data_IF_632960231811
#
_entry.id   IF_632960231811
#
_cell.length_a   1.000
_cell.length_b   1.000
_cell.length_c   1.000
_cell.angle_alpha   90.00
_cell.angle_beta   90.00
_cell.angle_gamma   90.00
#
_symmetry.space_group_name_H-M   'P 1'
#
loop_
_entity.id
_entity.type
_entity.pdbx_description
1 polymer ?
#
# COMPACT_ATOMS: atom_id res chain seq x y z
N UNK A 1 -8.24 -25.87 1.74
CA UNK A 1 -9.09 -24.72 1.54
C UNK A 1 -8.03 -23.49 0.92
N UNK A 2 -7.95 -22.72 0.03
CA UNK A 2 -7.47 -21.64 -0.05
C UNK A 2 -7.96 -20.71 0.84
N UNK A 3 -6.48 -19.73 1.59
CA UNK A 3 -7.34 -18.81 2.01
C UNK A 3 -7.34 -17.71 1.46
N UNK A 4 -8.66 -17.15 2.72
CA UNK A 4 -9.00 -15.98 1.95
C UNK A 4 -8.86 -14.59 2.67
N UNK A 5 -8.29 -13.27 1.55
CA UNK A 5 -8.24 -11.97 2.44
C UNK A 5 -9.60 -11.76 2.15
N UNK A 6 -10.11 -10.42 3.64
CA UNK A 6 -11.18 -9.82 3.69
C UNK A 6 -10.80 -8.63 3.36
N UNK A 7 -11.97 -7.84 2.60
CA UNK A 7 -11.69 -6.64 2.16
C UNK A 7 -13.09 -5.89 2.47
N UNK A 8 -12.42 -4.12 3.02
CA UNK A 8 -13.83 -3.64 3.05
C UNK A 8 -13.87 -2.60 1.04
N UNK A 9 -14.53 -3.00 0.53
CA UNK A 9 -14.90 -2.49 -0.99
C UNK A 9 -15.73 -1.61 -1.39
N UNK A 10 -15.22 -0.20 -1.75
CA UNK A 10 -16.01 0.76 -1.65
C UNK A 10 -16.80 0.67 -3.53
N UNK A 11 -17.81 0.03 -3.18
CA UNK A 11 -18.38 -0.18 -4.66
C UNK A 11 -18.52 1.36 -5.37
N UNK A 12 -19.08 2.12 -5.03
CA UNK A 12 -19.27 3.71 -5.12
C UNK A 12 -19.65 4.32 -3.94
N UNK A 13 -20.28 5.94 -4.41
CA UNK A 13 -20.01 6.54 -3.25
C UNK A 13 -21.38 6.30 -2.29
N UNK A 14 -20.93 5.93 -0.61
CA UNK A 14 -21.90 5.65 -0.03
C UNK A 14 -21.85 4.43 0.56
N UNK A 15 -21.12 3.52 -0.46
CA UNK A 15 -21.55 2.05 -0.50
C UNK A 15 -20.53 1.11 -0.49
N UNK A 16 -20.26 0.82 0.93
CA UNK A 16 -19.19 -0.42 1.28
C UNK A 16 -19.95 -1.74 1.03
N UNK A 17 -19.13 -3.23 0.59
CA UNK A 17 -19.52 -3.77 0.49
C UNK A 17 -18.18 -4.99 1.35
N UNK A 18 -18.40 -5.84 1.93
CA UNK A 18 -16.96 -7.08 2.50
C UNK A 18 -17.34 -8.06 1.68
N UNK A 19 -15.96 -7.79 1.18
CA UNK A 19 -15.55 -9.09 -0.23
C UNK A 19 -14.42 -10.12 0.35
N UNK A 20 -14.59 -11.11 0.15
CA UNK A 20 -13.84 -12.50 0.57
C UNK A 20 -13.11 -12.90 -1.05
N UNK A 21 -11.70 -12.22 -1.15
CA UNK A 21 -10.80 -12.62 -2.63
C UNK A 21 -9.84 -14.06 -1.59
N UNK A 22 -9.87 -15.35 -2.98
CA UNK A 22 -8.45 -15.61 -2.75
C UNK A 22 -7.33 -15.11 -2.80
N UNK A 23 -6.29 -15.72 -1.40
CA UNK A 23 -4.84 -14.71 -1.57
C UNK A 23 -4.22 -15.35 -2.54
N UNK A 24 -3.64 -14.43 -3.89
CA UNK A 24 -2.65 -14.92 -5.02
C UNK A 24 -1.89 -15.32 -4.47
N UNK A 25 -1.28 -16.08 -5.46
CA UNK A 25 0.65 -16.30 -5.28
C UNK A 25 1.57 -14.96 -5.87
N UNK A 26 2.05 -14.72 -5.06
CA UNK A 26 3.32 -13.59 -5.76
C UNK A 26 4.35 -14.40 -6.55
N UNK A 27 4.65 -13.42 -7.54
CA UNK A 27 5.80 -13.09 -8.27
C UNK A 27 7.06 -13.03 -7.22
N UNK A 28 7.98 -12.96 -7.85
CA UNK A 28 9.51 -13.14 -7.48
C UNK A 28 9.90 -11.83 -6.95
N UNK A 29 9.24 -10.88 -7.44
CA UNK A 29 9.58 -9.07 -7.61
C UNK A 29 8.33 -9.00 -6.31
N UNK A 30 7.57 -9.24 -5.62
CA UNK A 30 6.28 -9.12 -4.85
C UNK A 30 6.53 -9.30 -3.23
N UNK A 31 5.88 -8.52 -2.50
CA UNK A 31 5.78 -9.31 -1.35
C UNK A 31 4.28 -9.19 -0.71
N UNK A 32 3.94 -10.27 -0.05
CA UNK A 32 2.12 -10.54 0.44
C UNK A 32 2.57 -9.88 1.65
N UNK A 33 2.05 -8.70 2.18
CA UNK A 33 1.89 -8.51 4.00
C UNK A 33 0.22 -8.95 4.07
N UNK A 34 -0.12 -9.38 5.78
CA UNK A 34 -1.03 -9.69 6.81
C UNK A 34 -1.09 -7.94 7.23
N UNK A 35 -2.06 -7.71 6.83
CA UNK A 35 -2.35 -5.47 7.28
C UNK A 35 -2.47 -6.04 8.95
N UNK A 36 -1.80 -5.22 9.42
CA UNK A 36 -2.14 -5.14 11.07
C UNK A 36 -2.95 -3.88 11.58
N UNK A 37 -2.85 -2.92 10.94
CA UNK A 37 -3.86 -1.59 11.16
C UNK A 37 -3.56 -0.66 9.76
N UNK A 38 -4.49 -0.05 10.27
CA UNK A 38 -4.73 1.26 8.75
C UNK A 38 -5.20 2.90 9.50
N UNK A 39 -4.99 3.55 9.23
CA UNK A 39 -5.21 5.27 9.58
C UNK A 39 -6.57 5.24 8.48
N UNK A 40 -7.36 6.33 9.03
CA UNK A 40 -8.56 6.85 8.29
C UNK A 40 -8.08 8.29 7.87
N UNK A 41 -7.66 8.49 6.65
CA UNK A 41 -7.50 9.94 5.86
C UNK A 41 -8.69 10.41 6.06
N UNK A 42 -8.74 12.16 5.30
CA UNK A 42 -9.88 12.71 5.48
C UNK A 42 -10.25 12.22 3.78
N UNK A 43 -8.85 11.87 2.84
CA UNK A 43 -9.15 11.80 1.79
C UNK A 43 -10.36 10.38 1.49
N UNK A 44 -9.90 9.19 2.14
CA UNK A 44 -10.95 8.01 2.29
C UNK A 44 -12.35 8.25 2.75
N UNK A 45 -12.24 9.68 3.54
CA UNK A 45 -13.67 9.85 3.45
C UNK A 45 -14.26 10.68 2.94
N UNK A 46 -13.55 11.91 1.68
CA UNK A 46 -13.69 12.04 0.32
C UNK A 46 -14.13 11.32 -0.56
N UNK A 47 -13.91 10.10 -0.73
CA UNK A 47 -13.87 8.73 -1.78
C UNK A 47 -15.14 8.70 -1.47
N UNK A 48 -15.16 8.14 -0.17
CA UNK A 48 -16.63 7.52 0.36
C UNK A 48 -17.80 8.42 -0.02
N UNK A 49 -17.83 9.99 0.33
CA UNK A 49 -18.83 10.55 0.08
C UNK A 49 -18.98 11.10 -2.21
N UNK A 50 -18.44 10.92 -2.00
CA UNK A 50 -18.28 11.61 -3.43
C UNK A 50 -17.27 10.99 -5.04
N UNK A 51 -16.29 10.06 -4.67
CA UNK A 51 -15.22 9.62 -5.50
C UNK A 51 -14.83 11.11 -6.33
N UNK A 52 -14.19 11.48 -5.78
CA UNK A 52 -13.86 13.02 -6.30
C UNK A 52 -12.44 12.82 -7.48
N UNK A 53 -11.61 11.29 -7.34
CA UNK A 53 -10.88 10.68 -7.98
C UNK A 53 -10.86 10.02 -9.05
N UNK A 54 -12.33 9.37 -8.63
CA UNK A 54 -12.96 8.51 -9.51
C UNK A 54 -12.34 6.88 -9.90
N UNK A 55 -12.28 6.56 -8.74
CA UNK A 55 -11.32 5.05 -8.42
C UNK A 55 -12.80 4.09 -7.55
N UNK A 56 -14.01 4.73 -7.91
CA UNK A 56 -14.82 3.39 -7.29
C UNK A 56 -15.21 2.47 -8.79
N UNK A 57 -14.84 0.98 -8.44
CA UNK A 57 -14.86 0.21 -6.86
C UNK A 57 -13.33 0.23 -6.62
N UNK A 58 -12.96 0.38 -5.72
CA UNK A 58 -11.90 0.55 -4.71
C UNK A 58 -11.37 0.07 -3.35
N UNK A 59 -10.27 -0.79 -3.14
CA UNK A 59 -10.10 -0.34 -1.82
C UNK A 59 -9.53 0.20 -1.38
N UNK A 60 -10.09 0.82 -0.32
CA UNK A 60 -9.02 2.49 0.23
C UNK A 60 -8.04 1.66 1.31
N UNK A 61 -7.71 2.64 1.49
CA UNK A 61 -6.56 2.95 2.93
C UNK A 61 -5.23 3.19 2.49
N UNK A 62 -4.61 4.15 2.85
CA UNK A 62 -2.78 4.25 2.76
C UNK A 62 -2.13 4.79 3.61
N UNK A 63 -2.58 4.14 5.10
CA UNK A 63 -1.87 5.00 6.10
C UNK A 63 -1.54 3.59 7.01
N UNK A 64 -1.09 2.83 6.32
CA UNK A 64 -1.25 1.27 6.85
C UNK A 64 -0.15 0.60 7.14
N UNK A 65 0.20 -0.45 7.47
CA UNK A 65 1.03 -1.04 8.06
C UNK A 65 1.00 -2.57 8.12
N UNK A 66 1.90 -3.73 7.89
CA UNK A 66 1.65 -5.36 7.81
C UNK A 66 2.96 -5.94 8.07
N UNK A 67 2.68 -7.33 8.54
CA UNK A 67 4.02 -7.88 8.31
C UNK A 67 4.31 -8.89 6.88
N UNK A 68 5.02 -8.90 6.89
CA UNK A 68 5.45 -9.61 5.61
C UNK A 68 5.48 -11.43 5.88
N UNK A 69 4.11 -11.86 5.26
CA UNK A 69 3.98 -13.09 5.12
C UNK A 69 4.56 -13.99 3.73
N UNK A 70 4.62 -13.23 2.99
CA UNK A 70 5.23 -13.59 1.96
C UNK A 70 6.60 -13.01 1.05
N UNK A 71 7.39 -13.43 0.61
CA UNK A 71 8.57 -12.49 0.33
C UNK A 71 8.98 -13.32 -1.29
N UNK A 72 8.81 -12.30 -2.03
CA UNK A 72 9.67 -12.66 -3.25
C UNK A 72 11.07 -13.06 -3.50
N UNK A 73 11.49 -13.92 -4.63
CA UNK A 73 13.51 -14.35 -3.95
C UNK A 73 14.21 -13.46 -4.69
N UNK A 74 13.85 -12.33 -5.33
CA UNK A 74 14.47 -10.98 -5.92
C UNK A 74 14.58 -9.61 -4.90
N UNK A 75 13.47 -9.88 -3.93
CA UNK A 75 13.97 -9.12 -2.52
C UNK A 75 14.42 -9.64 -1.54
N UNK A 76 15.60 -7.99 -0.93
CA UNK A 76 16.46 -8.81 0.06
C UNK A 76 16.71 -7.22 0.58
N UNK A 77 16.54 -6.27 -0.10
CA UNK A 77 16.24 -4.63 1.10
C UNK A 77 14.82 -4.19 0.71
N UNK A 78 14.91 -3.19 1.74
CA UNK A 78 13.82 -2.03 2.03
C UNK A 78 14.31 -1.18 0.89
N UNK A 79 13.56 -0.19 0.68
CA UNK A 79 14.00 1.22 -0.06
C UNK A 79 15.02 1.89 0.32
N UNK A 80 15.49 1.69 1.72
CA UNK A 80 16.68 2.31 2.15
C UNK A 80 17.65 1.67 2.10
N UNK A 81 17.99 0.35 1.56
CA UNK A 81 18.88 -0.87 1.94
C UNK A 81 19.18 -1.81 3.05
N UNK A 82 18.03 -1.36 4.44
CA UNK A 82 17.75 -2.27 5.08
C UNK A 82 17.45 -3.73 4.66
N UNK A 83 17.86 -4.52 5.23
CA UNK A 83 17.60 -6.44 5.21
C UNK A 83 15.90 -6.09 5.45
N UNK A 84 15.29 -7.34 4.78
CA UNK A 84 13.91 -7.52 4.87
C UNK A 84 13.74 -9.03 5.03
N UNK A 85 12.74 -10.23 5.74
CA UNK A 85 12.49 -11.00 5.56
C UNK A 85 11.11 -11.45 5.99
N UNK A 86 10.59 -12.40 5.65
CA UNK A 86 9.26 -12.88 6.44
C UNK A 86 8.93 -12.99 7.74
N UNK A 87 7.98 -11.92 8.75
CA UNK A 87 7.78 -11.69 9.76
C UNK A 87 8.20 -9.97 10.33
N UNK A 88 9.00 -9.36 9.12
CA UNK A 88 9.38 -7.92 9.66
C UNK A 88 8.24 -7.32 9.11
N UNK A 89 7.91 -5.76 10.01
CA UNK A 89 6.83 -5.33 9.71
C UNK A 89 7.53 -3.96 8.62
N UNK A 90 6.14 -3.80 7.70
CA UNK A 90 6.47 -2.68 6.76
C UNK A 90 5.15 -1.65 6.81
N UNK A 91 5.74 -0.43 6.04
CA UNK A 91 5.19 0.47 5.56
C UNK A 91 5.71 0.86 3.91
N UNK A 92 4.40 0.99 3.58
CA UNK A 92 3.98 1.54 2.09
C UNK A 92 4.55 2.88 2.18
N UNK A 93 5.37 3.33 0.80
CA UNK A 93 4.87 4.71 0.16
C UNK A 93 4.39 4.63 -0.96
N UNK A 94 4.27 6.06 -2.13
CA UNK A 94 4.18 5.99 -2.95
C UNK A 94 4.96 4.67 -4.28
N UNK A 95 3.96 4.42 -5.05
CA UNK A 95 5.07 3.57 -6.50
C UNK A 95 5.05 4.54 -7.50
N UNK A 96 6.45 4.53 -7.77
CA UNK A 96 7.28 5.49 -8.51
C UNK A 96 6.36 5.10 -9.74
N UNK A 97 6.34 5.48 -11.27
CA UNK A 97 6.05 5.18 -12.47
C UNK A 97 7.36 4.58 -13.44
N UNK A 98 8.40 5.05 -12.96
CA UNK A 98 9.56 4.35 -13.26
C UNK A 98 10.30 5.30 -14.70
N UNK A 99 9.48 5.70 -15.37
CA UNK A 99 9.27 6.29 -16.66
C UNK A 99 9.54 7.27 -17.07
N UNK A 100 9.33 8.75 -16.18
CA UNK A 100 8.81 10.34 -16.42
C UNK A 100 10.70 10.39 -15.99
N UNK A 101 10.85 11.71 -16.70
CA UNK A 101 12.33 12.52 -16.03
C UNK A 101 12.29 12.09 -14.56
N UNK A 102 12.08 12.41 -13.55
CA UNK A 102 11.93 12.83 -12.03
C UNK A 102 12.54 11.21 -11.57
N UNK A 103 11.84 9.88 -12.15
CA UNK A 103 12.39 8.78 -11.66
C UNK A 103 13.73 8.18 -12.57
N UNK A 104 13.71 8.54 -14.01
CA UNK A 104 15.00 8.92 -14.51
C UNK A 104 16.49 9.25 -14.08
N UNK A 105 16.21 10.34 -13.47
CA UNK A 105 17.42 11.57 -13.03
C UNK A 105 17.25 11.42 -11.91
N UNK A 106 16.47 11.25 -11.20
CA UNK A 106 16.68 11.74 -9.05
C UNK A 106 15.66 9.84 -8.53
N UNK A 107 15.67 8.97 -9.13
CA UNK A 107 15.41 7.59 -8.48
C UNK A 107 14.90 7.96 -6.94
N UNK A 108 15.77 8.25 -6.29
CA UNK A 108 15.72 8.43 -4.71
C UNK A 108 14.73 9.64 -4.55
N UNK A 109 13.94 9.87 -5.34
CA UNK A 109 13.06 11.41 -5.08
C UNK A 109 11.60 10.83 -5.49
N UNK A 110 11.15 10.11 -4.99
CA UNK A 110 10.24 9.45 -5.87
C UNK A 110 8.67 10.10 -5.33
N UNK A 111 8.68 10.90 -4.68
CA UNK A 111 7.86 12.21 -4.62
C UNK A 111 7.67 12.98 -5.40
N UNK A 112 8.83 13.27 -6.73
CA UNK A 112 8.46 13.97 -7.41
C UNK A 112 8.02 13.23 -9.24
N UNK A 113 7.54 12.30 -8.96
CA UNK A 113 7.16 11.48 -9.96
C UNK A 113 5.71 11.74 -10.17
N UNK A 114 5.65 12.21 -11.57
CA UNK A 114 5.02 13.06 -12.51
C UNK A 114 3.38 11.84 -12.15
N UNK A 115 3.54 10.38 -12.07
CA UNK A 115 2.44 9.66 -12.15
C UNK A 115 2.55 8.55 -11.44
N UNK A 116 2.76 9.16 -10.30
CA UNK A 116 2.94 8.38 -9.00
C UNK A 116 1.36 7.66 -8.56
N UNK A 117 1.82 5.78 -8.02
CA UNK A 117 0.14 5.36 -7.52
C UNK A 117 0.51 5.85 -6.08
N UNK A 118 -0.76 5.26 -5.31
CA UNK A 118 -0.69 5.20 -3.64
C UNK A 118 -1.21 3.98 -3.42
N UNK A 119 -0.84 2.81 -2.72
CA UNK A 119 -1.61 2.20 -2.40
C UNK A 119 -2.84 2.65 -1.45
N UNK A 120 -4.28 1.99 -1.63
CA UNK A 120 -5.76 2.12 -1.19
C UNK A 120 -6.21 3.86 -2.13
N UNK A 121 -5.42 4.09 -2.98
CA UNK A 121 -5.73 5.28 -4.13
C UNK A 121 -5.57 4.94 -5.59
N UNK A 122 -5.93 4.10 -6.44
CA UNK A 122 -6.36 3.65 -7.78
C UNK A 122 -7.05 2.47 -7.50
N UNK A 123 -7.87 2.73 -9.27
CA UNK A 123 -9.08 2.06 -9.07
C UNK A 123 -8.39 -0.04 -9.03
N UNK A 124 -9.14 -0.39 -8.63
CA UNK A 124 -9.50 -2.13 -8.47
C UNK A 124 -8.93 -2.91 -9.99
N UNK A 125 -8.46 -3.64 -9.65
CA UNK A 125 -7.83 -4.82 -10.73
C UNK A 125 -8.02 -5.67 -10.20
N UNK A 126 -7.41 -7.01 -11.15
CA UNK A 126 -7.42 -8.45 -11.21
C UNK A 126 -6.70 -9.04 -9.94
N UNK A 127 -5.60 -8.14 -9.18
CA UNK A 127 -5.30 -8.80 -8.06
C UNK A 127 -6.00 -8.76 -6.50
N UNK A 128 -6.96 -7.55 -6.71
CA UNK A 128 -8.53 -6.88 -5.33
C UNK A 128 -7.75 -6.27 -4.41
N UNK A 129 -5.94 -7.09 -4.04
CA UNK A 129 -5.64 -6.47 -2.71
C UNK A 129 -4.37 -5.54 -2.76
N UNK A 130 -5.57 -3.97 -3.31
CA UNK A 130 -4.50 -3.06 -3.51
C UNK A 130 -4.94 -1.78 -2.81
N UNK A 131 -5.13 -2.07 -1.28
CA UNK A 131 -5.41 -1.19 0.05
C UNK A 131 -5.36 -1.39 0.78
N UNK A 132 -5.01 -0.95 2.04
CA UNK A 132 -5.19 -1.13 3.74
C UNK A 132 -6.52 -1.35 3.77
N UNK A 133 -7.26 -1.30 3.48
CA UNK A 133 -8.67 -1.56 4.30
C UNK A 133 -9.34 -3.01 3.89
N UNK A 134 -7.81 -4.09 3.55
CA UNK A 134 -8.30 -5.57 4.02
C UNK A 134 -7.51 -6.30 4.81
N UNK A 135 -7.85 -7.74 4.87
CA UNK A 135 -6.82 -8.38 5.46
C UNK A 135 -5.15 -8.50 5.39
N UNK A 136 -5.17 -8.09 3.80
CA UNK A 136 -3.87 -8.43 3.30
C UNK A 136 -3.86 -7.68 1.90
N UNK A 137 -2.23 -7.20 1.61
CA UNK A 137 -2.15 -6.72 0.46
C UNK A 137 -0.84 -6.96 -0.37
N UNK A 138 -0.83 -6.83 -1.42
CA UNK A 138 0.06 -6.95 -2.21
C UNK A 138 1.01 -6.06 -2.85
N UNK A 139 2.11 -5.73 -2.30
CA UNK A 139 3.64 -4.95 -2.66
C UNK A 139 3.69 -5.13 -3.48
N UNK A 140 3.54 -4.67 -5.10
CA UNK A 140 4.12 -4.74 -6.23
C UNK A 140 5.53 -4.39 -6.75
N UNK A 141 5.99 -4.93 -7.74
CA UNK A 141 7.39 -4.51 -7.87
C UNK A 141 7.54 -2.80 -8.47
N UNK A 142 8.23 -2.56 -7.68
CA UNK A 142 8.91 -1.51 -7.74
C UNK A 142 8.45 -0.03 -6.72
N UNK A 143 7.57 -1.11 -6.09
CA UNK A 143 6.98 0.14 -5.27
C UNK A 143 8.20 0.73 -4.12
N UNK A 144 7.90 1.51 -3.48
CA UNK A 144 8.58 2.12 -2.41
C UNK A 144 7.88 1.58 -1.31
N UNK A 145 8.51 0.70 -0.12
CA UNK A 145 8.37 0.84 1.08
C UNK A 145 9.29 0.60 1.85
N UNK A 146 9.39 0.57 3.35
CA UNK A 146 10.34 0.44 4.61
C UNK A 146 10.07 -0.27 5.62
N UNK A 147 11.52 -1.07 6.05
CA UNK A 147 11.26 -2.12 7.03
C UNK A 147 11.31 -1.45 8.52
N UNK A 148 10.17 -1.40 9.24
CA UNK A 148 9.66 -0.42 10.72
C UNK A 148 9.76 -1.70 11.89
N UNK A 149 10.62 -2.78 11.28
CA UNK A 149 9.84 -3.76 12.46
C UNK A 149 11.39 -3.24 13.51
N UNK A 150 10.52 -3.32 14.95
CA UNK A 150 11.02 -2.87 16.53
C UNK A 150 10.19 -1.57 16.37
N UNK A 151 8.97 -0.67 15.37
CA UNK A 151 8.19 -0.27 15.71
C UNK A 151 6.69 -0.30 16.59
N UNK A 152 5.86 -0.05 17.27
CA UNK A 152 4.95 -0.53 17.81
C UNK A 152 3.96 0.22 16.75
N UNK A 153 2.45 -0.69 16.89
CA UNK A 153 1.74 -0.49 15.60
C UNK A 153 1.27 1.27 15.56
N UNK A 154 1.09 1.79 16.97
CA UNK A 154 0.59 2.78 16.92
C UNK A 154 1.62 4.31 15.82
N UNK A 155 2.60 3.63 16.01
CA UNK A 155 4.17 4.94 15.81
C UNK A 155 4.37 3.96 14.07
N UNK A 156 3.44 3.21 13.85
CA UNK A 156 3.65 2.47 12.39
C UNK A 156 2.28 3.15 11.68
N UNK A 157 0.97 3.64 12.37
CA UNK A 157 0.15 4.07 11.94
C UNK A 157 0.55 5.46 11.28
N UNK A 158 1.43 6.02 12.11
CA UNK A 158 1.59 7.68 12.11
C UNK A 158 2.98 8.06 11.02
N UNK A 159 3.59 7.01 10.97
CA UNK A 159 4.27 7.37 9.84
C UNK A 159 4.01 7.82 8.36
N UNK A 160 2.71 7.77 7.55
CA UNK A 160 2.39 8.34 6.78
C UNK A 160 2.45 9.79 6.81
N UNK A 161 0.85 10.06 7.38
CA UNK A 161 0.75 11.26 7.58
C UNK A 161 1.66 12.21 8.54
N UNK A 162 2.55 11.76 9.57
CA UNK A 162 3.92 12.42 9.77
C UNK A 162 4.52 12.48 8.61
N UNK A 163 4.56 11.68 7.30
CA UNK A 163 5.45 12.21 6.17
C UNK A 163 4.92 13.04 5.23
N UNK A 164 3.36 13.51 5.03
CA UNK A 164 3.41 14.22 4.82
C UNK A 164 3.36 16.02 5.37
N UNK A 165 3.27 16.05 6.76
CA UNK A 165 3.71 16.90 7.67
C UNK A 165 4.95 17.45 7.61
N UNK A 166 6.31 16.55 7.56
CA UNK A 166 7.35 16.70 7.61
C UNK A 166 8.00 17.20 5.83
N UNK A 167 7.09 16.60 5.03
CA UNK A 167 7.64 17.20 3.51
C UNK A 167 7.11 18.44 3.38
N UNK A 168 5.96 19.32 4.37
CA UNK A 168 5.49 20.64 3.89
C UNK A 168 6.39 21.51 4.82
N UNK A 169 7.38 21.04 5.59
CA UNK A 169 8.29 22.21 6.16
C UNK A 169 10.01 21.89 5.50
#
# INVERSE_FOLDING_TARGET
MAELAKLAYLVKPGEFEFREYPIPEIDDDQILIKVEGCGVCGTDGHEYKRDPFNLCPVVLGHEGSGEIVKLGKNIKTDSAGKPVKIGDKLVTCIIPCGKCPACKNTPARTNLCESCGVYGLFPDDEVHLNGYFASHMVIRKGSTFFNVTGMSLDQRMLIEPAAVAVHAV
#
